data_IF_198359229461
#
_entry.id   IF_198359229461
#
_cell.length_a   1.000
_cell.length_b   1.000
_cell.length_c   1.000
_cell.angle_alpha   90.00
_cell.angle_beta   90.00
_cell.angle_gamma   90.00
#
_symmetry.space_group_name_H-M   'P 1'
#
loop_
_entity.id
_entity.type
_entity.pdbx_description
1 polymer ?
#
# COMPACT_ATOMS: atom_id res chain seq x y z
N UNK A 1 16.08 8.27 1.59
CA UNK A 1 16.44 6.46 1.64
C UNK A 1 15.73 5.91 0.80
N UNK A 2 15.79 5.41 0.01
CA UNK A 2 16.11 4.59 -1.16
C UNK A 2 14.83 3.68 -1.01
N UNK A 3 14.20 3.35 -2.38
CA UNK A 3 12.50 2.62 -2.53
C UNK A 3 13.16 1.18 -2.03
N UNK A 4 13.88 0.60 -2.21
CA UNK A 4 14.01 -0.78 -1.45
C UNK A 4 14.45 -1.11 -0.16
N UNK A 5 14.87 -0.03 0.59
CA UNK A 5 15.00 0.27 1.98
C UNK A 5 13.95 0.15 2.66
N UNK A 6 13.26 1.25 1.87
CA UNK A 6 11.42 1.93 2.47
C UNK A 6 11.04 0.58 2.51
N UNK A 7 10.78 -0.08 1.05
CA UNK A 7 9.77 -1.05 0.80
C UNK A 7 10.28 -2.41 1.97
N UNK A 8 11.49 -2.68 2.26
CA UNK A 8 11.48 -3.59 3.54
C UNK A 8 11.21 -3.23 4.83
N UNK A 9 11.21 -2.12 5.06
CA UNK A 9 10.57 -1.33 6.33
C UNK A 9 9.20 -1.39 6.86
N UNK A 10 8.54 -1.21 5.41
CA UNK A 10 6.90 -1.28 5.24
C UNK A 10 6.40 -2.43 5.49
N UNK A 11 6.87 -3.76 5.23
CA UNK A 11 6.93 -4.92 4.64
C UNK A 11 6.67 -5.26 6.04
N UNK A 12 7.56 -5.76 6.49
CA UNK A 12 8.60 -5.37 8.10
C UNK A 12 7.26 -4.71 9.32
N UNK A 13 6.96 -3.68 9.11
CA UNK A 13 5.98 -3.04 9.91
C UNK A 13 4.00 -3.71 9.90
N UNK A 14 3.74 -4.46 8.50
CA UNK A 14 2.85 -5.01 7.89
C UNK A 14 2.92 -6.18 8.65
N UNK A 15 3.71 -7.25 8.64
CA UNK A 15 4.17 -8.07 9.29
C UNK A 15 4.24 -8.34 10.49
N UNK A 16 4.41 -7.26 11.21
CA UNK A 16 4.30 -7.48 12.74
C UNK A 16 3.20 -7.24 13.24
N UNK A 17 1.88 -6.69 12.66
CA UNK A 17 0.93 -6.81 13.19
C UNK A 17 -0.06 -7.53 12.43
N UNK A 18 0.18 -8.55 11.72
CA UNK A 18 0.09 -9.90 10.95
C UNK A 18 -0.56 -9.45 10.19
N UNK A 19 -0.39 -8.51 9.27
CA UNK A 19 -1.01 -8.06 8.07
C UNK A 19 -0.91 -9.14 6.80
N UNK A 20 -2.33 -10.04 6.39
CA UNK A 20 -2.65 -11.09 5.18
C UNK A 20 -2.03 -10.18 3.98
N UNK A 21 -2.13 -11.32 2.79
CA UNK A 21 -1.62 -11.02 1.86
C UNK A 21 -0.69 -10.14 1.20
N UNK A 22 0.06 -9.56 2.26
CA UNK A 22 0.63 -8.96 1.01
C UNK A 22 1.26 -9.04 0.05
N UNK A 23 1.26 -8.02 -0.78
CA UNK A 23 2.28 -7.75 -2.22
C UNK A 23 2.65 -6.43 -2.76
N UNK A 24 3.40 -6.49 -2.83
CA UNK A 24 4.30 -5.19 -3.60
C UNK A 24 4.69 -5.33 -4.86
N UNK A 25 4.36 -4.56 -5.36
CA UNK A 25 3.83 -4.10 -7.15
C UNK A 25 5.21 -2.96 -7.34
N UNK A 26 5.84 -3.31 -8.07
CA UNK A 26 6.62 -2.19 -8.74
C UNK A 26 5.79 -1.81 -10.17
N UNK A 27 5.49 -0.50 -9.65
CA UNK A 27 5.02 0.71 -10.64
C UNK A 27 5.95 1.85 -11.46
N UNK A 28 6.99 1.62 -11.26
CA UNK A 28 8.02 2.35 -11.86
C UNK A 28 8.14 2.83 -13.34
N UNK A 29 7.56 1.20 -14.16
CA UNK A 29 7.33 1.37 -15.26
C UNK A 29 5.61 1.66 -15.87
N UNK A 30 4.98 2.01 -14.82
CA UNK A 30 3.46 2.47 -15.36
C UNK A 30 3.18 3.77 -14.81
N UNK A 31 4.21 4.59 -13.97
CA UNK A 31 3.92 5.92 -13.38
C UNK A 31 4.78 6.67 -13.35
N UNK A 32 5.05 7.91 -13.24
CA UNK A 32 6.27 8.74 -12.70
C UNK A 32 5.94 9.34 -11.23
N UNK A 33 5.39 9.03 -10.82
CA UNK A 33 4.49 9.49 -9.52
C UNK A 33 4.91 8.56 -8.45
N UNK A 34 5.19 7.29 -8.45
CA UNK A 34 5.83 6.56 -7.29
C UNK A 34 6.65 5.02 -8.06
N UNK A 35 7.43 4.46 -7.22
CA UNK A 35 7.91 3.37 -8.05
C UNK A 35 7.29 2.22 -7.04
N UNK A 36 6.31 2.26 -6.27
CA UNK A 36 5.56 0.49 -5.44
C UNK A 36 4.87 1.28 -4.83
N UNK A 37 3.54 -0.19 -4.99
CA UNK A 37 2.50 0.07 -4.01
C UNK A 37 2.28 -1.39 -3.71
N UNK A 38 2.63 -1.13 -1.94
CA UNK A 38 2.31 -2.55 -1.28
C UNK A 38 0.75 -2.40 -1.03
N UNK A 39 -0.26 -3.38 -0.83
CA UNK A 39 -1.28 -3.81 -0.74
C UNK A 39 -1.18 -5.08 0.44
N UNK A 40 -1.79 -5.08 1.75
CA UNK A 40 -2.26 -5.65 2.70
C UNK A 40 -3.52 -5.67 3.01
N UNK A 41 -4.16 -7.01 3.58
CA UNK A 41 -5.39 -6.88 3.83
C UNK A 41 -5.39 -7.22 5.35
N UNK A 42 -6.54 -6.68 6.07
CA UNK A 42 -6.58 -6.72 7.37
C UNK A 42 -8.13 -7.52 7.95
N UNK A 43 -8.39 -7.81 9.22
CA UNK A 43 -9.39 -8.60 9.29
C UNK A 43 -10.99 -7.38 9.82
N UNK A 44 -10.24 -5.98 10.25
CA UNK A 44 -11.18 -4.81 10.49
C UNK A 44 -10.29 -3.70 10.72
N UNK A 45 -11.52 -2.80 10.82
CA UNK A 45 -11.18 -1.42 11.17
C UNK A 45 -10.15 -0.89 11.88
N UNK A 46 -10.51 -2.05 12.78
CA UNK A 46 -9.49 -1.54 14.07
C UNK A 46 -8.21 -2.38 13.89
N UNK A 47 -7.81 -3.48 13.10
CA UNK A 47 -6.54 -3.60 12.22
C UNK A 47 -5.77 -2.90 11.18
N UNK A 48 -7.04 -2.26 10.32
CA UNK A 48 -6.57 -1.63 9.21
C UNK A 48 -5.79 -0.41 9.80
N UNK A 49 -6.08 0.55 11.16
CA UNK A 49 -5.59 1.79 11.63
C UNK A 49 -4.20 1.22 11.99
N UNK A 50 -4.34 0.18 12.73
CA UNK A 50 -3.40 -0.23 13.61
C UNK A 50 -2.19 -0.72 12.61
N UNK A 51 -2.29 -1.36 11.95
CA UNK A 51 -1.35 -1.54 10.25
C UNK A 51 -0.93 -0.18 9.98
N UNK A 52 -1.87 0.70 9.25
CA UNK A 52 -1.17 1.99 8.97
C UNK A 52 -0.80 2.70 9.95
N UNK A 53 -0.90 2.82 11.48
CA UNK A 53 0.07 3.59 12.30
C UNK A 53 1.06 2.49 12.46
N UNK A 54 1.29 1.32 12.05
CA UNK A 54 2.67 0.83 12.63
C UNK A 54 3.70 1.10 11.33
N UNK A 55 3.24 1.17 10.07
CA UNK A 55 3.88 1.49 9.14
C UNK A 55 4.27 3.42 8.93
N UNK A 56 3.66 3.85 9.80
CA UNK A 56 3.91 5.35 9.75
C UNK A 56 5.11 5.12 11.04
N UNK A 57 4.71 4.63 11.79
CA UNK A 57 5.95 4.77 12.77
C UNK A 57 7.42 4.61 12.65
N UNK A 58 7.33 3.05 12.12
CA UNK A 58 8.18 2.13 11.59
C UNK A 58 9.12 3.37 10.92
N UNK A 59 8.18 4.16 9.72
CA UNK A 59 8.86 4.78 8.58
C UNK A 59 9.88 5.60 9.36
N UNK A 60 9.07 6.73 10.39
CA UNK A 60 9.55 7.62 10.85
C UNK A 60 10.96 7.41 11.71
N UNK A 61 10.92 6.62 12.33
CA UNK A 61 11.91 6.04 13.41
C UNK A 61 13.17 5.81 12.35
N UNK A 62 12.97 4.71 11.07
CA UNK A 62 14.11 4.68 10.26
C UNK A 62 14.22 6.33 9.44
N UNK A 63 13.42 7.34 10.10
CA UNK A 63 13.95 8.38 9.50
C UNK A 63 13.47 8.60 7.50
N UNK A 64 12.30 8.00 7.40
CA UNK A 64 11.82 8.19 6.43
C UNK A 64 10.58 9.35 6.36
N UNK A 65 9.99 10.11 5.45
CA UNK A 65 8.86 10.93 5.31
C UNK A 65 7.37 10.31 5.28
N UNK A 66 6.53 11.06 6.07
CA UNK A 66 5.32 10.11 5.57
C UNK A 66 4.68 11.48 4.82
N UNK A 67 3.84 11.56 4.06
CA UNK A 67 3.28 12.82 2.59
C UNK A 67 1.55 12.86 3.63
N UNK A 68 1.37 11.66 3.17
CA UNK A 68 -0.17 11.58 4.30
C UNK A 68 -0.84 10.74 4.36
N UNK A 69 -1.96 10.32 5.57
CA UNK A 69 -2.58 9.17 5.37
C UNK A 69 -3.68 9.72 5.34
N UNK A 70 -4.99 8.78 4.69
CA UNK A 70 -6.05 8.91 4.33
C UNK A 70 -7.11 7.41 4.37
N UNK A 71 -7.88 7.77 4.95
CA UNK A 71 -9.62 6.92 5.10
C UNK A 71 -9.55 6.11 6.58
N UNK A 72 -8.59 6.65 7.53
CA UNK A 72 -8.59 6.15 9.02
C UNK A 72 -10.14 6.16 9.77
N UNK A 73 -11.02 7.12 8.65
CA UNK A 73 -12.20 7.23 9.63
C UNK A 73 -12.81 5.98 9.63
N UNK A 74 -13.12 5.54 8.79
CA UNK A 74 -13.75 4.04 8.22
C UNK A 74 -13.01 3.07 8.33
N UNK A 75 -11.57 3.07 8.18
CA UNK A 75 -10.93 1.64 8.52
C UNK A 75 -11.13 0.73 7.71
N UNK A 76 -11.78 1.09 6.45
CA UNK A 76 -11.71 -0.14 5.42
C UNK A 76 -11.08 -0.02 4.58
N UNK A 77 -10.54 0.99 3.99
CA UNK A 77 -9.48 1.47 3.03
C UNK A 77 -8.57 2.48 3.91
N UNK A 78 -6.96 2.20 4.21
CA UNK A 78 -5.99 3.32 4.85
C UNK A 78 -5.07 2.89 3.65
N UNK A 79 -4.84 4.37 3.35
CA UNK A 79 -3.84 4.59 2.52
C UNK A 79 -2.72 5.50 3.27
N UNK A 80 -1.56 4.82 3.01
CA UNK A 80 -0.22 5.51 3.55
C UNK A 80 0.49 6.02 2.65
N UNK A 81 0.57 7.42 1.99
CA UNK A 81 1.58 8.03 0.69
C UNK A 81 2.70 7.74 1.22
N UNK A 82 3.87 7.57 1.29
CA UNK A 82 5.43 7.60 1.87
C UNK A 82 6.04 7.83 0.42
N UNK A 83 5.68 8.77 -0.22
CA UNK A 83 5.93 9.56 -1.80
C UNK A 83 6.59 8.34 -3.02
N UNK A 84 7.86 7.66 -2.80
CA UNK A 84 7.92 6.49 -3.79
C UNK A 84 6.96 4.96 -3.14
N UNK A 85 6.51 4.84 -2.44
CA UNK A 85 5.92 3.74 -1.96
C UNK A 85 4.39 4.54 -1.60
N UNK A 86 3.26 3.48 -2.35
CA UNK A 86 2.08 3.85 -1.76
C UNK A 86 1.37 2.96 -0.74
N UNK A 87 1.07 2.34 0.85
CA UNK A 87 0.67 1.61 1.04
C UNK A 87 -0.28 1.33 1.11
N UNK A 88 -1.41 0.79 0.96
CA UNK A 88 -2.47 0.53 0.54
C UNK A 88 -3.24 -1.20 1.98
N UNK A 89 -3.61 -0.44 2.70
CA UNK A 89 -4.43 -1.89 3.80
C UNK A 89 -5.53 -1.63 3.50
N UNK A 90 -6.33 -2.66 2.85
CA UNK A 90 -7.81 -2.57 2.77
C UNK A 90 -8.64 -4.23 3.47
N UNK A 91 -9.70 -4.10 3.84
CA UNK A 91 -10.38 -5.11 4.01
C UNK A 91 -10.73 -6.14 2.94
N UNK A 92 -10.57 -7.62 3.25
CA UNK A 92 -10.77 -7.94 2.06
C UNK A 92 -12.04 -8.10 1.19
N UNK A 93 -13.27 -7.55 1.25
CA UNK A 93 -14.58 -6.60 1.03
C UNK A 93 -14.18 -6.20 -0.27
N UNK A 94 -13.45 -5.24 0.54
CA UNK A 94 -12.92 -4.36 -0.34
C UNK A 94 -11.93 -4.00 -1.53
N UNK A 95 -10.42 -5.32 -0.83
CA UNK A 95 -9.92 -5.15 -1.65
C UNK A 95 -10.38 -6.40 -3.48
N UNK A 96 -11.14 -7.43 -3.10
CA UNK A 96 -11.87 -7.68 -3.70
C UNK A 96 -12.51 -6.69 -4.75
N UNK A 97 -13.03 -5.95 -4.37
CA UNK A 97 -13.87 -4.92 -5.07
C UNK A 97 -13.00 -4.34 -6.18
N UNK A 98 -12.51 -3.53 -5.14
CA UNK A 98 -11.45 -3.05 -6.66
C UNK A 98 -10.25 -3.30 -7.42
N UNK A 99 -9.95 -4.48 -6.72
CA UNK A 99 -9.14 -5.39 -7.11
C UNK A 99 -7.59 -4.61 -7.90
N UNK A 100 -6.97 -3.63 -7.32
CA UNK A 100 -5.17 -2.78 -7.18
C UNK A 100 -4.62 -3.65 -7.77
N UNK A 101 -4.44 -4.83 -7.64
CA UNK A 101 -3.04 -5.40 -8.43
C UNK A 101 -3.18 -5.75 -9.13
N UNK A 102 -4.75 -5.82 -9.68
CA UNK A 102 -4.88 -6.17 -11.22
C UNK A 102 -4.71 -5.19 -12.13
N UNK A 103 -5.24 -4.24 -11.50
CA UNK A 103 -4.80 -2.51 -12.24
C UNK A 103 -3.33 -2.47 -12.34
N UNK A 104 -2.69 -2.54 -11.72
CA UNK A 104 -1.45 -2.44 -11.29
C UNK A 104 -0.12 -3.09 -12.31
N UNK A 105 -0.94 -4.76 -12.23
CA UNK A 105 -0.14 -5.74 -12.62
C UNK A 105 -0.61 -5.56 -14.61
N UNK A 106 -1.24 -5.09 -14.74
CA UNK A 106 -1.71 -5.15 -16.34
C UNK A 106 -0.63 -4.10 -16.70
N UNK A 107 -0.28 -4.29 -17.86
CA UNK A 107 0.95 -3.68 -18.81
C UNK A 107 -0.76 -2.10 -19.24
N UNK A 108 0.39 -1.32 -19.06
CA UNK A 108 -0.36 0.16 -19.64
C UNK A 108 -1.42 0.03 -21.07
N UNK A 109 -0.51 -0.37 -22.02
CA UNK A 109 -1.58 -0.44 -23.13
C UNK A 109 -2.60 -1.62 -23.12
N UNK A 110 -2.59 -3.18 -21.99
CA UNK A 110 -3.95 -3.88 -22.07
C UNK A 110 -4.53 -2.95 -20.99
N UNK A 111 -4.47 -2.25 -20.02
CA UNK A 111 -5.34 -1.30 -19.45
C UNK A 111 -6.71 -0.16 -20.42
N UNK A 112 -5.49 0.66 -21.65
CA UNK A 112 -6.23 1.36 -22.39
C UNK A 112 -6.90 0.41 -23.15
N UNK A 113 -6.72 -0.58 -23.44
CA UNK A 113 -7.57 -1.57 -24.56
C UNK A 113 -8.84 -1.82 -23.79
N UNK A 114 -8.93 -2.49 -22.52
CA UNK A 114 -9.70 -3.19 -21.30
C UNK A 114 -10.80 -1.81 -21.30
N UNK A 115 -10.31 -0.58 -21.69
CA UNK A 115 -11.07 0.51 -20.79
C UNK A 115 -12.09 1.03 -22.28
N UNK A 116 -11.86 0.71 -23.10
CA UNK A 116 -12.50 0.87 -24.59
C UNK A 116 -14.28 0.82 -24.42
#
# INVERSE_FOLDING_TARGET
MDTPTLEKIVVAALEDIKARDIEVIDTSKNTPLFDRIVIASAESGRQTRALAQNVHDKVKEAGGEIIGTEGQDTGEWVLVDLGSIVVHVMQPAVRAHYKLEELWNTPLASRRAATR
#
